data_IF_120768799653
#
_entry.id   IF_120768799653
#
_cell.length_a   1.000
_cell.length_b   1.000
_cell.length_c   1.000
_cell.angle_alpha   90.00
_cell.angle_beta   90.00
_cell.angle_gamma   90.00
#
_symmetry.space_group_name_H-M   'P 1'
#
loop_
_entity.id
_entity.type
_entity.pdbx_description
1 polymer ?
#
# COMPACT_ATOMS: atom_id res chain seq x y z
N UNK A 1 -16.09 -4.80 -17.68
CA UNK A 1 -16.00 -5.41 -15.72
C UNK A 1 -16.55 -6.61 -16.13
N UNK A 2 -15.99 -7.52 -15.02
CA UNK A 2 -16.52 -8.90 -14.80
C UNK A 2 -17.59 -8.51 -13.16
N UNK A 3 -18.34 -9.39 -13.01
CA UNK A 3 -19.21 -9.16 -12.03
C UNK A 3 -18.85 -10.61 -11.11
N UNK A 4 -18.33 -9.90 -9.79
CA UNK A 4 -18.09 -10.66 -9.03
C UNK A 4 -19.28 -11.61 -7.65
N UNK A 5 -19.61 -12.24 -8.12
CA UNK A 5 -20.62 -12.83 -6.60
C UNK A 5 -20.00 -13.70 -5.75
N UNK A 6 -20.22 -12.77 -4.56
CA UNK A 6 -19.51 -13.06 -3.44
C UNK A 6 -20.95 -14.06 -2.14
N UNK A 7 -20.88 -14.77 -1.84
CA UNK A 7 -21.47 -15.44 -0.86
C UNK A 7 -20.82 -14.59 0.56
N UNK A 8 -21.75 -13.92 1.16
CA UNK A 8 -21.40 -13.71 2.60
C UNK A 8 -22.70 -13.75 3.74
N UNK A 9 -22.44 -14.43 5.02
CA UNK A 9 -23.29 -14.56 5.83
C UNK A 9 -23.83 -12.71 6.19
N UNK A 10 -25.43 -12.91 6.37
CA UNK A 10 -26.03 -11.69 5.99
C UNK A 10 -25.52 -10.52 7.46
N UNK A 11 -24.90 -11.13 8.81
CA UNK A 11 -24.60 -9.97 9.58
C UNK A 11 -23.33 -9.63 9.18
N UNK A 12 -22.49 -10.19 8.21
CA UNK A 12 -21.01 -9.73 7.62
C UNK A 12 -22.16 -8.37 6.32
N UNK A 13 -23.04 -8.96 5.66
CA UNK A 13 -23.52 -7.99 4.80
C UNK A 13 -24.25 -6.74 5.16
N UNK A 14 -24.57 -6.96 6.29
CA UNK A 14 -25.42 -5.64 7.22
C UNK A 14 -24.24 -4.92 7.59
N UNK A 15 -23.42 -5.56 8.03
CA UNK A 15 -21.95 -4.38 8.94
C UNK A 15 -21.23 -3.89 7.37
N UNK A 16 -21.35 -4.56 6.47
CA UNK A 16 -20.71 -3.52 5.42
C UNK A 16 -21.26 -3.10 4.82
N UNK A 17 -22.58 -3.20 4.58
CA UNK A 17 -23.41 -2.58 3.61
C UNK A 17 -23.68 -1.16 4.81
N UNK A 18 -23.86 -0.90 5.98
CA UNK A 18 -23.52 0.18 6.97
C UNK A 18 -22.33 0.81 7.14
N UNK A 19 -21.06 0.08 6.55
CA UNK A 19 -19.64 0.77 6.10
C UNK A 19 -20.09 1.63 5.26
N UNK A 20 -19.96 1.54 3.86
CA UNK A 20 -20.51 1.49 2.95
C UNK A 20 -21.06 3.20 2.97
N UNK A 21 -22.32 2.61 3.69
CA UNK A 21 -23.20 4.06 3.99
C UNK A 21 -22.04 5.33 4.45
N UNK A 22 -21.80 5.16 5.46
CA UNK A 22 -20.62 5.72 6.06
C UNK A 22 -19.66 6.38 5.61
N UNK A 23 -19.24 6.05 4.47
CA UNK A 23 -18.64 6.47 3.63
C UNK A 23 -18.62 6.49 2.63
N UNK A 24 -19.70 7.02 1.84
CA UNK A 24 -20.85 7.44 1.12
C UNK A 24 -20.74 6.74 -0.06
N UNK A 25 -19.88 5.32 0.03
CA UNK A 25 -19.72 4.63 -1.13
C UNK A 25 -20.77 3.48 -1.36
N UNK A 26 -20.86 2.85 -2.93
CA UNK A 26 -21.83 1.72 -2.68
C UNK A 26 -21.09 0.38 -1.95
N UNK A 27 -21.91 -0.64 -2.05
CA UNK A 27 -21.29 -1.90 -1.45
C UNK A 27 -20.09 -2.68 -2.07
N UNK A 28 -20.20 -2.57 -3.66
CA UNK A 28 -19.64 -2.88 -4.52
C UNK A 28 -17.96 -1.91 -4.96
N UNK A 29 -18.32 -0.83 -4.06
CA UNK A 29 -16.91 0.24 -4.47
C UNK A 29 -16.01 -0.93 -3.13
N UNK A 30 -16.74 -0.83 -2.42
CA UNK A 30 -16.40 -1.25 -0.67
C UNK A 30 -15.48 -2.31 -0.66
N UNK A 31 -16.52 -3.47 -1.72
CA UNK A 31 -15.48 -4.66 -2.22
C UNK A 31 -14.81 -4.58 -2.60
N UNK A 32 -14.69 -3.78 -3.41
CA UNK A 32 -13.62 -3.99 -4.90
C UNK A 32 -12.02 -3.08 -3.86
N UNK A 33 -12.71 -2.26 -3.25
CA UNK A 33 -11.26 -1.52 -2.47
C UNK A 33 -10.31 -1.97 -1.48
N UNK A 34 -11.62 -2.89 -1.03
CA UNK A 34 -11.02 -3.87 0.09
C UNK A 34 -10.17 -5.22 -0.62
N UNK A 35 -10.53 -5.58 -1.67
CA UNK A 35 -10.07 -6.71 -2.39
C UNK A 35 -8.86 -6.48 -3.05
N UNK A 36 -8.51 -5.09 -3.89
CA UNK A 36 -7.03 -3.93 -4.31
C UNK A 36 -6.63 -3.62 -2.82
N UNK A 37 -6.32 -3.96 -1.40
CA UNK A 37 -5.62 -3.70 -0.63
C UNK A 37 -5.76 -5.13 0.02
N UNK A 38 -6.33 -6.34 -0.33
CA UNK A 38 -6.10 -7.50 0.08
C UNK A 38 -4.76 -7.81 -0.74
N UNK A 39 -5.09 -7.88 -1.98
CA UNK A 39 -4.17 -8.49 -3.07
C UNK A 39 -2.84 -7.41 -2.83
N UNK A 40 -2.75 -5.93 -2.46
CA UNK A 40 -1.53 -5.45 -2.27
C UNK A 40 -0.95 -5.87 -1.21
N UNK A 41 -1.11 -6.20 0.07
CA UNK A 41 -0.77 -6.43 1.26
C UNK A 41 0.05 -7.99 0.99
N UNK A 42 -0.71 -8.74 0.02
CA UNK A 42 -0.22 -10.16 0.21
C UNK A 42 1.13 -9.64 -0.62
N UNK A 43 0.98 -9.22 -1.84
CA UNK A 43 2.25 -8.84 -2.99
C UNK A 43 3.35 -7.77 -2.28
N UNK A 44 2.80 -7.01 -1.00
CA UNK A 44 4.06 -6.80 -0.32
C UNK A 44 4.63 -7.46 0.25
N UNK A 45 3.96 -7.98 1.15
CA UNK A 45 4.68 -9.42 2.19
C UNK A 45 5.36 -9.99 1.47
N UNK A 46 5.33 -10.64 -0.18
CA UNK A 46 5.46 -11.75 -0.82
C UNK A 46 7.33 -10.62 -1.47
N UNK A 47 7.01 -9.21 -2.05
CA UNK A 47 8.17 -8.83 -1.90
C UNK A 47 9.13 -8.49 -1.27
N UNK A 48 8.86 -8.28 0.28
CA UNK A 48 9.55 -7.65 1.64
C UNK A 48 9.92 -9.28 1.68
N UNK A 49 9.13 -10.52 1.80
CA UNK A 49 9.99 -11.70 1.84
C UNK A 49 11.16 -12.14 0.84
N UNK A 50 10.70 -11.39 -0.29
CA UNK A 50 11.89 -11.89 -1.36
C UNK A 50 12.72 -10.75 -1.00
N UNK A 51 12.99 -9.52 -0.52
CA UNK A 51 14.11 -8.77 -0.61
C UNK A 51 14.61 -8.59 0.72
N UNK A 52 14.10 -9.09 1.72
CA UNK A 52 14.56 -8.84 3.30
C UNK A 52 14.82 -11.00 3.29
N UNK A 53 14.57 -11.83 2.26
CA UNK A 53 14.43 -13.13 3.08
C UNK A 53 15.83 -13.60 2.65
N UNK A 54 16.13 -14.07 4.34
CA UNK A 54 17.59 -14.75 3.76
C UNK A 54 18.53 -13.43 4.45
N UNK A 55 18.27 -11.91 4.67
CA UNK A 55 18.96 -11.20 5.18
C UNK A 55 19.09 -10.96 6.10
N UNK A 56 20.29 -10.47 6.80
CA UNK A 56 20.25 -10.25 8.33
C UNK A 56 20.57 -8.81 8.86
N UNK A 57 19.57 -8.54 10.01
CA UNK A 57 19.61 -7.17 10.00
C UNK A 57 20.79 -6.55 9.87
N UNK A 58 22.18 -7.22 10.98
CA UNK A 58 23.27 -6.13 10.66
C UNK A 58 24.03 -6.06 8.84
N UNK A 59 23.62 -7.18 7.97
CA UNK A 59 23.49 -6.81 6.56
C UNK A 59 22.73 -5.71 6.11
N UNK A 60 21.28 -5.53 6.63
CA UNK A 60 20.47 -4.52 6.41
C UNK A 60 21.27 -3.12 6.56
N UNK A 61 21.83 -3.21 7.83
CA UNK A 61 22.11 -2.23 8.50
C UNK A 61 22.97 -1.22 7.74
N UNK A 62 24.06 -2.30 7.25
CA UNK A 62 25.20 -2.02 6.79
C UNK A 62 24.81 -1.25 5.44
N UNK A 63 24.21 -2.27 4.10
CA UNK A 63 23.75 -1.87 3.23
C UNK A 63 23.27 0.15 2.94
N UNK A 64 22.06 0.38 4.71
CA UNK A 64 21.70 1.59 4.60
C UNK A 64 22.85 2.71 4.95
N UNK A 65 23.82 1.77 5.78
CA UNK A 65 24.83 2.97 5.84
C UNK A 65 25.98 3.18 4.62
N UNK A 66 25.97 2.22 3.91
CA UNK A 66 27.13 2.47 2.53
C UNK A 66 26.15 3.86 1.60
N UNK A 67 24.83 3.27 1.49
CA UNK A 67 23.65 4.34 0.93
C UNK A 67 23.99 5.35 1.53
N UNK A 68 23.73 5.80 2.63
CA UNK A 68 24.14 7.22 3.44
C UNK A 68 25.35 7.31 3.19
N UNK A 69 26.48 7.19 3.26
CA UNK A 69 27.85 7.53 2.78
C UNK A 69 28.09 7.73 1.11
N UNK A 70 27.01 7.58 0.43
CA UNK A 70 27.18 7.57 -0.96
C UNK A 70 26.42 9.02 -1.53
N UNK A 71 25.19 8.98 -0.20
CA UNK A 71 24.56 10.41 -0.91
C UNK A 71 24.93 12.04 -0.66
N UNK A 72 25.37 12.21 -1.74
CA UNK A 72 25.41 13.34 -2.12
C UNK A 72 24.83 14.55 -1.45
N UNK A 73 24.97 15.38 -0.26
CA UNK A 73 24.21 16.52 0.29
C UNK A 73 23.65 17.59 -1.10
N UNK A 74 22.54 17.18 -1.19
CA UNK A 74 21.95 18.23 -2.12
C UNK A 74 21.76 19.21 -1.84
N UNK A 75 20.94 20.66 -2.32
CA UNK A 75 20.15 21.35 -1.99
C UNK A 75 18.70 21.10 -1.39
N UNK A 76 18.31 21.93 -0.41
CA UNK A 76 17.27 21.63 -0.26
C UNK A 76 15.78 22.14 -1.44
N UNK A 77 15.36 21.39 -1.80
CA UNK A 77 14.77 21.23 -2.81
C UNK A 77 13.48 22.80 -2.86
N UNK A 78 13.46 23.51 -4.03
CA UNK A 78 12.65 24.69 -3.56
C UNK A 78 11.38 23.82 -3.78
N UNK A 79 10.13 25.07 -3.15
CA UNK A 79 8.46 24.44 -2.54
C UNK A 79 8.19 24.19 -4.35
N UNK A 80 8.57 25.04 -5.16
CA UNK A 80 8.16 24.89 -7.00
C UNK A 80 8.54 23.57 -7.08
N UNK A 81 9.96 22.87 -7.06
CA UNK A 81 10.05 21.40 -7.26
C UNK A 81 9.06 20.58 -6.49
N UNK A 82 8.91 20.60 -5.33
CA UNK A 82 8.55 19.58 -4.43
C UNK A 82 6.56 19.37 -5.05
N UNK A 83 5.68 20.49 -5.29
CA UNK A 83 4.76 20.22 -6.18
C UNK A 83 4.70 19.89 -7.16
N UNK A 84 6.15 20.06 -8.38
CA UNK A 84 6.31 19.76 -9.61
C UNK A 84 6.01 18.02 -9.55
N UNK A 85 6.96 17.52 -8.62
CA UNK A 85 7.33 16.08 -8.56
C UNK A 85 5.74 15.42 -7.73
N UNK A 86 5.07 16.49 -7.21
CA UNK A 86 3.69 15.51 -6.52
C UNK A 86 2.46 15.68 -7.59
N UNK A 87 2.82 16.33 -8.68
CA UNK A 87 1.50 16.53 -9.63
C UNK A 87 1.84 15.97 -10.82
N UNK A 88 2.91 15.25 -11.28
CA UNK A 88 3.52 14.07 -12.36
C UNK A 88 2.76 12.64 -11.40
#
# INVERSE_FOLDING_TARGET
>A
MGAISVRLPDDLKDKAMKLAKKKNISFNSLVNHWLQAAVMQDETLEWMNKQLGGKKPTDLIADFGDFLARSEPGDEPALEDIEQALNE
#
